data_IF_447122798722
#
_entry.id   IF_447122798722
#
_cell.length_a   1.000
_cell.length_b   1.000
_cell.length_c   1.000
_cell.angle_alpha   90.00
_cell.angle_beta   90.00
_cell.angle_gamma   90.00
#
_symmetry.space_group_name_H-M   'P 1'
#
loop_
_entity.id
_entity.type
_entity.pdbx_description
1 polymer ?
#
# COMPACT_ATOMS: atom_id res chain seq x y z
N UNK A 1 -25.87 -3.04 -12.21
CA UNK A 1 -25.18 -2.98 -11.08
C UNK A 1 -23.63 -3.25 -11.90
N UNK A 2 -22.90 -3.00 -10.86
CA UNK A 2 -21.16 -2.99 -11.62
C UNK A 2 -20.79 -4.44 -10.69
N UNK A 3 -19.79 -4.70 -10.95
CA UNK A 3 -19.10 -6.12 -10.44
C UNK A 3 -17.41 -5.99 -10.13
N UNK A 4 -17.52 -6.08 -8.86
CA UNK A 4 -16.19 -6.11 -8.73
C UNK A 4 -15.02 -7.64 -8.57
N UNK A 5 -14.19 -7.97 -8.75
CA UNK A 5 -13.73 -9.41 -9.31
C UNK A 5 -12.15 -8.73 -8.81
N UNK A 6 -11.67 -9.32 -7.39
CA UNK A 6 -10.53 -8.67 -7.02
C UNK A 6 -9.50 -10.18 -7.83
N UNK A 7 -7.86 -9.39 -8.14
CA UNK A 7 -7.21 -10.06 -9.02
C UNK A 7 -6.49 -10.22 -8.22
N UNK A 8 -5.87 -9.48 -7.20
CA UNK A 8 -4.42 -9.37 -6.66
C UNK A 8 -4.17 -8.18 -5.51
N UNK A 9 -4.08 -8.82 -3.93
CA UNK A 9 -3.71 -7.95 -3.39
C UNK A 9 -2.41 -6.59 -3.84
N UNK A 10 -2.87 -5.73 -3.14
CA UNK A 10 -1.91 -4.19 -3.21
C UNK A 10 -2.18 -3.21 -1.86
N UNK A 11 -1.65 -3.91 -0.83
CA UNK A 11 -1.80 -3.43 0.37
C UNK A 11 -0.87 -2.15 0.38
N UNK A 12 -1.42 -0.83 1.36
CA UNK A 12 -0.31 0.34 1.65
C UNK A 12 0.60 -0.20 2.03
N UNK A 13 1.34 0.64 2.34
CA UNK A 13 2.72 0.28 2.94
C UNK A 13 3.48 2.28 3.53
N UNK A 14 4.12 2.22 4.36
CA UNK A 14 4.70 3.26 4.72
C UNK A 14 5.98 3.06 4.43
N UNK A 15 6.28 3.62 4.20
CA UNK A 15 7.94 3.99 3.46
C UNK A 15 8.58 5.24 3.80
N UNK A 16 10.17 4.88 3.57
CA UNK A 16 11.05 6.36 3.56
C UNK A 16 12.28 5.84 3.07
N UNK A 17 13.03 6.88 2.45
CA UNK A 17 14.38 6.50 2.08
C UNK A 17 15.35 6.10 3.29
N UNK A 18 16.61 5.78 2.74
CA UNK A 18 17.35 4.76 4.08
C UNK A 18 18.33 6.11 4.56
N UNK A 19 18.08 7.33 4.41
CA UNK A 19 19.01 8.42 4.55
C UNK A 19 17.98 9.27 5.77
N UNK A 20 16.80 9.11 5.08
CA UNK A 20 15.79 9.95 6.16
C UNK A 20 15.50 9.49 7.66
N UNK A 21 16.04 7.98 7.39
CA UNK A 21 15.30 7.19 8.44
C UNK A 21 16.72 6.94 9.71
N UNK A 22 18.06 7.09 8.78
CA UNK A 22 19.16 7.46 9.44
C UNK A 22 18.96 8.33 10.45
N UNK A 23 18.60 9.47 9.40
CA UNK A 23 18.47 10.73 10.64
C UNK A 23 17.56 11.24 11.29
N UNK A 24 16.60 10.96 11.15
CA UNK A 24 14.92 11.18 11.83
C UNK A 24 15.02 9.56 12.64
N UNK A 25 15.06 8.78 12.58
CA UNK A 25 15.04 7.29 13.33
C UNK A 25 13.79 6.54 12.30
N UNK A 26 13.14 5.94 12.98
CA UNK A 26 12.30 4.77 11.99
C UNK A 26 11.01 4.60 12.83
N UNK A 27 10.10 4.96 13.11
CA UNK A 27 8.58 4.71 13.71
C UNK A 27 8.55 3.59 13.84
N UNK A 28 8.32 3.12 15.31
CA UNK A 28 7.74 1.53 15.58
C UNK A 28 6.28 1.49 16.15
N UNK A 29 5.66 2.33 16.62
CA UNK A 29 4.58 2.60 16.63
C UNK A 29 3.86 4.00 15.92
N UNK A 30 2.33 3.42 15.33
CA UNK A 30 1.64 4.16 14.38
C UNK A 30 1.58 5.48 15.30
N UNK A 31 1.98 5.91 16.84
CA UNK A 31 1.76 7.37 17.26
C UNK A 31 3.49 8.01 16.96
N UNK A 32 4.06 7.42 16.67
CA UNK A 32 5.62 7.77 16.67
C UNK A 32 5.43 9.14 15.25
N UNK A 33 4.20 8.74 14.36
CA UNK A 33 3.94 9.51 13.20
C UNK A 33 3.97 10.91 13.31
N UNK A 34 3.58 11.32 14.43
CA UNK A 34 3.19 12.58 14.55
C UNK A 34 4.65 13.13 14.66
N UNK A 35 5.53 12.87 14.75
CA UNK A 35 6.89 13.38 14.98
C UNK A 35 7.74 13.33 13.52
N UNK A 36 6.82 12.63 12.55
CA UNK A 36 7.69 12.70 11.20
C UNK A 36 6.90 13.35 10.29
N UNK A 37 7.75 13.74 9.34
CA UNK A 37 6.82 14.31 8.35
C UNK A 37 6.10 13.68 7.63
N UNK A 38 5.19 13.48 7.21
CA UNK A 38 4.48 12.83 6.11
C UNK A 38 3.71 13.30 5.25
N UNK A 39 4.09 12.54 4.22
CA UNK A 39 3.72 13.20 2.61
C UNK A 39 2.37 12.90 2.37
N UNK A 40 1.67 13.96 2.25
CA UNK A 40 0.54 13.94 1.80
C UNK A 40 0.37 13.71 0.08
N UNK A 41 -0.79 12.56 -0.49
CA UNK A 41 -1.38 13.07 -1.18
C UNK A 41 -2.76 14.03 -1.80
N UNK A 42 -2.79 14.82 -2.21
CA UNK A 42 -3.78 15.33 -2.92
C UNK A 42 -5.38 14.96 -2.60
N UNK A 43 -5.95 15.77 -2.25
CA UNK A 43 -7.38 15.04 -1.92
C UNK A 43 -7.61 13.66 -1.38
N UNK A 44 -6.71 12.78 -0.71
CA UNK A 44 -6.10 11.82 0.22
C UNK A 44 -5.51 12.14 1.21
N UNK A 45 -5.36 13.25 2.41
CA UNK A 45 -4.60 13.24 3.49
C UNK A 45 -4.97 12.75 4.52
N UNK A 46 -5.38 11.31 4.73
CA UNK A 46 -6.27 10.39 5.92
C UNK A 46 -4.89 9.15 5.32
N UNK A 47 -4.59 8.84 6.44
CA UNK A 47 -3.60 7.31 6.02
C UNK A 47 -4.47 6.52 6.92
N UNK A 48 -5.08 5.38 6.26
CA UNK A 48 -5.92 4.37 6.93
C UNK A 48 -4.96 3.37 7.57
N UNK A 49 -5.36 2.51 9.09
CA UNK A 49 -4.77 1.76 9.22
C UNK A 49 -5.97 0.96 10.24
N UNK A 50 -5.54 -0.32 10.80
CA UNK A 50 -6.08 -1.12 11.94
C UNK A 50 -5.50 -1.32 12.55
N UNK A 51 -5.78 -0.87 13.87
CA UNK A 51 -5.34 -1.09 15.14
C UNK A 51 -6.04 -2.10 16.18
N UNK A 52 -5.41 -3.07 16.81
CA UNK A 52 -6.50 -3.96 17.34
C UNK A 52 -7.94 -4.31 16.91
N UNK A 53 -8.11 -4.87 15.61
CA UNK A 53 -9.20 -4.76 15.02
C UNK A 53 -10.26 -3.38 14.49
N UNK A 54 -9.82 -2.43 15.07
CA UNK A 54 -10.43 -1.20 14.50
C UNK A 54 -10.07 -0.47 13.82
N UNK A 55 -10.57 0.20 13.27
CA UNK A 55 -9.88 1.12 12.24
C UNK A 55 -9.12 2.21 12.41
N UNK A 56 -8.28 3.18 12.31
CA UNK A 56 -7.64 4.30 12.78
C UNK A 56 -7.46 5.12 11.29
N UNK A 57 -7.47 5.79 11.77
CA UNK A 57 -6.79 6.88 10.59
C UNK A 57 -6.10 8.00 11.45
N UNK A 58 -4.86 8.35 10.12
CA UNK A 58 -3.84 9.68 10.59
C UNK A 58 -3.65 10.21 9.96
N UNK A 59 -4.02 11.60 10.02
CA UNK A 59 -3.19 13.02 8.49
C UNK A 59 -2.18 12.98 8.71
N UNK A 60 -1.89 12.67 7.05
CA UNK A 60 -0.80 13.23 7.09
C UNK A 60 -0.41 14.48 6.64
N UNK A 61 0.50 14.91 7.99
CA UNK A 61 1.19 15.92 8.07
C UNK A 61 2.86 16.40 7.61
N UNK A 62 2.64 17.23 6.65
CA UNK A 62 4.41 17.31 6.26
C UNK A 62 4.26 18.91 5.54
N UNK A 63 5.55 19.50 5.56
CA UNK A 63 5.79 20.59 4.82
C UNK A 63 5.42 20.54 3.11
N UNK A 64 5.46 18.95 2.63
CA UNK A 64 5.40 18.91 1.07
C UNK A 64 3.88 17.82 0.67
N UNK A 65 3.14 18.15 0.36
CA UNK A 65 1.78 17.51 -0.49
C UNK A 65 2.02 17.48 -2.01
N UNK A 66 1.78 16.19 -2.80
CA UNK A 66 1.86 16.31 -3.87
C UNK A 66 0.25 15.58 -4.68
N UNK A 67 0.08 15.68 -5.81
CA UNK A 67 -1.36 15.25 -6.19
C UNK A 67 -1.22 14.22 -7.00
N UNK A 68 0.03 13.36 -7.34
CA UNK A 68 0.00 11.98 -7.97
C UNK A 68 1.59 11.72 -6.91
N UNK A 69 1.23 9.74 -6.98
CA UNK A 69 1.86 8.87 -6.18
C UNK A 69 3.16 9.41 -7.01
N UNK A 70 3.78 9.20 -8.33
CA UNK A 70 5.03 9.55 -8.54
C UNK A 70 5.83 10.73 -7.68
N UNK A 71 5.20 11.76 -7.54
CA UNK A 71 5.97 13.00 -6.98
C UNK A 71 5.98 12.65 -5.51
N UNK A 72 4.64 12.02 -5.00
CA UNK A 72 5.15 11.42 -2.72
C UNK A 72 6.44 10.47 -3.00
N UNK A 73 6.84 9.45 -4.29
CA UNK A 73 7.56 8.39 -4.29
C UNK A 73 8.88 9.45 -4.45
N UNK A 74 8.74 10.33 -5.23
CA UNK A 74 9.63 10.82 -5.59
C UNK A 74 10.57 11.47 -4.50
N UNK A 75 9.73 12.58 -3.57
CA UNK A 75 10.02 13.25 -2.31
C UNK A 75 10.11 12.23 -1.15
N UNK A 76 9.84 11.10 -1.19
CA UNK A 76 10.11 10.42 0.08
C UNK A 76 11.56 9.45 -0.27
N UNK A 77 12.05 9.54 -1.23
CA UNK A 77 13.55 8.88 -2.09
C UNK A 77 14.47 10.15 -1.74
N UNK A 78 13.85 11.45 -2.02
CA UNK A 78 14.74 12.67 -1.27
C UNK A 78 14.84 12.93 0.01
N UNK A 79 14.47 12.01 0.77
CA UNK A 79 13.74 12.28 2.25
C UNK A 79 13.17 13.35 2.70
N UNK A 80 11.77 13.58 1.82
CA UNK A 80 11.71 14.98 2.26
C UNK A 80 10.50 14.18 4.12
N UNK A 81 10.24 12.76 3.95
CA UNK A 81 9.19 12.26 4.82
C UNK A 81 9.10 11.04 4.61
N UNK A 82 7.59 10.40 5.33
CA UNK A 82 7.18 8.93 5.13
C UNK A 82 6.16 9.59 4.13
N UNK A 83 6.04 8.39 3.16
CA UNK A 83 4.76 8.40 2.54
C UNK A 83 4.12 6.89 2.36
N UNK A 84 2.78 6.76 2.13
CA UNK A 84 1.96 5.50 2.49
C UNK A 84 1.50 5.64 1.08
N UNK A 85 1.95 4.61 0.36
CA UNK A 85 1.90 4.52 -1.07
C UNK A 85 1.28 3.12 -1.02
N UNK A 86 0.82 2.47 -2.12
CA UNK A 86 0.37 0.48 -2.42
C UNK A 86 2.06 0.53 -2.44
N UNK A 87 2.09 -1.15 -2.53
CA UNK A 87 3.37 -1.83 -2.46
C UNK A 87 3.54 -1.96 -3.95
N UNK A 88 3.00 -1.82 -4.73
CA UNK A 88 2.60 -2.06 -6.32
C UNK A 88 3.58 -0.58 -7.14
N UNK A 89 3.21 0.49 -5.98
CA UNK A 89 3.70 1.84 -6.57
C UNK A 89 5.10 2.15 -6.19
N UNK A 90 6.07 0.62 -5.49
CA UNK A 90 6.86 0.99 -4.72
C UNK A 90 7.94 0.00 -4.61
N UNK A 91 7.53 -1.11 -5.29
CA UNK A 91 8.04 -2.77 -5.29
C UNK A 91 9.59 -2.25 -6.07
N UNK A 92 9.87 -1.48 -7.30
CA UNK A 92 11.04 -1.01 -7.46
C UNK A 92 11.66 -0.58 -6.67
N UNK A 93 11.36 0.67 -6.15
CA UNK A 93 12.43 1.40 -4.88
C UNK A 93 12.66 0.38 -4.05
N UNK A 94 11.71 -0.88 -2.87
CA UNK A 94 12.19 -1.74 -2.10
C UNK A 94 13.11 -2.47 -2.41
N UNK A 95 13.20 -2.94 -4.31
CA UNK A 95 13.89 -3.75 -4.20
C UNK A 95 15.77 -3.20 -4.60
N UNK A 96 15.14 -1.81 -5.04
CA UNK A 96 16.76 -1.21 -5.40
C UNK A 96 17.70 -0.33 -4.05
N UNK A 97 16.29 -1.10 -2.81
CA UNK A 97 16.71 0.21 -1.34
C UNK A 97 16.47 1.65 -1.26
N UNK A 98 15.88 2.15 -2.76
CA UNK A 98 16.30 3.66 -2.40
C UNK A 98 14.77 3.39 -1.78
N UNK A 99 13.60 3.03 -1.05
CA UNK A 99 13.12 3.31 -0.27
C UNK A 99 12.93 2.00 0.86
N UNK A 100 12.97 2.11 2.00
CA UNK A 100 12.36 1.21 2.75
C UNK A 100 11.16 1.12 3.37
N UNK A 101 10.77 -0.48 4.17
CA UNK A 101 8.93 -0.23 4.06
C UNK A 101 9.31 0.25 6.13
N UNK A 102 8.20 0.19 6.48
CA UNK A 102 8.07 0.52 7.78
C UNK A 102 7.00 0.03 7.99
N UNK A 103 6.93 -1.05 8.88
CA UNK A 103 6.03 -1.99 9.76
C UNK A 103 5.71 -1.73 11.13
N UNK A 104 4.64 -1.26 11.63
CA UNK A 104 4.27 -0.90 12.83
C UNK A 104 3.97 -2.15 13.94
N UNK A 105 4.60 -2.30 14.89
CA UNK A 105 4.15 -3.14 16.01
C UNK A 105 2.62 -3.40 16.49
N UNK A 106 1.97 -2.09 16.22
CA UNK A 106 0.42 -1.81 17.13
C UNK A 106 -0.20 -1.57 15.65
N UNK A 107 -0.10 -1.53 14.60
CA UNK A 107 -0.74 -1.27 13.52
C UNK A 107 -0.69 -1.81 12.24
N UNK A 108 -1.43 -1.95 11.14
CA UNK A 108 -1.05 -2.37 10.32
C UNK A 108 -1.85 -1.19 8.60
N UNK A 109 -1.09 -1.24 8.35
CA UNK A 109 -1.90 -0.32 6.92
C UNK A 109 -2.90 -0.58 6.26
N UNK A 110 -3.62 0.09 5.95
CA UNK A 110 -5.61 -0.73 4.51
C UNK A 110 -4.53 -1.54 3.76
N UNK A 111 -5.52 -2.48 3.65
CA UNK A 111 -5.07 -3.69 3.33
C UNK A 111 -5.74 -3.21 1.61
N UNK A 112 -5.37 -3.02 0.42
CA UNK A 112 -6.08 -2.84 -0.75
C UNK A 112 -5.98 -3.74 -1.85
N UNK A 113 -7.18 -4.36 -2.71
CA UNK A 113 -6.54 -5.00 -3.78
C UNK A 113 -6.53 -4.63 -5.03
N UNK A 114 -6.28 -5.06 -6.29
CA UNK A 114 -6.13 -5.10 -7.55
C UNK A 114 -7.58 -5.66 -7.88
N UNK A 115 -8.81 -4.72 -8.61
CA UNK A 115 -9.47 -5.53 -8.66
C UNK A 115 -10.33 -5.16 -10.18
N UNK A 116 -10.46 -6.28 -10.89
CA UNK A 116 -11.84 -5.83 -12.34
C UNK A 116 -12.78 -5.66 -11.62
N UNK A 117 -13.42 -4.21 -12.45
CA UNK A 117 -14.70 -3.30 -12.48
C UNK A 117 -15.45 -4.09 -13.58
N UNK A 118 -16.45 -5.22 -13.74
CA UNK A 118 -17.45 -4.99 -14.51
C UNK A 118 -18.92 -4.63 -14.64
N UNK A 119 -19.52 -4.10 -16.04
CA UNK A 119 -20.82 -4.00 -15.81
C UNK A 119 -21.86 -5.00 -15.61
N UNK A 120 -21.19 -6.41 -15.82
CA UNK A 120 -22.27 -7.28 -15.16
C UNK A 120 -21.72 -8.62 -15.11
N UNK A 121 -22.12 -9.69 -14.06
CA UNK A 121 -21.64 -10.95 -13.85
C UNK A 121 -22.55 -11.58 -15.38
N UNK A 122 -23.30 -11.84 -15.68
CA UNK A 122 -24.19 -12.62 -16.57
C UNK A 122 -23.64 -11.79 -18.32
N UNK A 123 -23.52 -12.73 -18.73
CA UNK A 123 -22.85 -12.66 -20.45
C UNK A 123 -21.82 -12.01 -21.08
N UNK A 124 -20.64 -11.93 -20.02
CA UNK A 124 -19.31 -11.30 -20.11
C UNK A 124 -18.75 -12.01 -21.24
N UNK A 125 -18.44 -11.24 -22.38
CA UNK A 125 -18.24 -12.02 -23.67
C UNK A 125 -16.57 -12.96 -23.50
N UNK A 126 -16.33 -13.59 -24.04
CA UNK A 126 -15.73 -14.70 -23.76
C UNK A 126 -13.87 -13.96 -23.81
N UNK A 127 -13.28 -13.18 -24.39
CA UNK A 127 -12.40 -12.92 -24.69
C UNK A 127 -12.73 -11.69 -23.65
N UNK A 128 -12.75 -10.70 -22.75
CA UNK A 128 -12.77 -10.02 -21.46
C UNK A 128 -12.56 -11.43 -20.43
N UNK A 129 -13.59 -12.49 -20.13
CA UNK A 129 -13.07 -13.77 -19.49
C UNK A 129 -11.57 -13.59 -19.47
N UNK A 130 -11.32 -14.15 -20.53
CA UNK A 130 -9.91 -15.04 -21.01
C UNK A 130 -8.55 -13.70 -20.03
N UNK A 131 -9.37 -12.66 -20.66
CA UNK A 131 -8.49 -11.35 -20.17
C UNK A 131 -8.14 -11.45 -19.05
N UNK A 132 -8.86 -11.33 -18.18
CA UNK A 132 -9.28 -10.77 -16.68
C UNK A 132 -8.67 -12.29 -15.87
N UNK A 133 -8.91 -13.47 -16.74
CA UNK A 133 -8.12 -14.76 -16.14
C UNK A 133 -6.79 -14.48 -16.39
N UNK A 134 -6.54 -14.42 -17.77
CA UNK A 134 -4.42 -13.92 -17.85
C UNK A 134 -4.13 -13.23 -16.89
N UNK A 135 -4.95 -11.88 -16.86
CA UNK A 135 -4.49 -10.95 -16.03
C UNK A 135 -3.23 -11.39 -14.55
N UNK A 136 -5.09 -11.94 -13.78
CA UNK A 136 -5.10 -12.46 -12.50
C UNK A 136 -4.00 -12.93 -12.04
N UNK A 137 -3.41 -14.46 -12.62
CA UNK A 137 -2.55 -15.65 -12.66
C UNK A 137 -1.36 -14.45 -13.60
N UNK A 138 -0.73 -13.26 -14.11
CA UNK A 138 -0.15 -12.49 -14.06
C UNK A 138 0.41 -11.68 -13.23
N UNK A 139 -0.54 -11.00 -12.40
CA UNK A 139 -0.36 -10.36 -11.03
C UNK A 139 -0.09 -11.23 -10.10
N UNK A 140 -0.66 -11.95 -9.91
CA UNK A 140 -0.31 -13.44 -8.96
C UNK A 140 1.07 -13.78 -8.74
N UNK A 141 1.30 -14.15 -9.75
CA UNK A 141 3.13 -14.25 -9.99
C UNK A 141 4.25 -13.28 -10.15
N UNK A 142 3.82 -11.82 -10.31
CA UNK A 142 4.43 -11.01 -9.54
C UNK A 142 4.10 -10.31 -7.90
N UNK A 143 3.17 -10.81 -7.44
CA UNK A 143 2.83 -10.61 -5.71
C UNK A 143 3.98 -11.72 -5.45
N UNK A 144 4.03 -12.58 -5.99
CA UNK A 144 4.98 -13.97 -5.17
C UNK A 144 6.27 -13.33 -3.88
N UNK A 145 6.57 -12.20 -4.41
CA UNK A 145 7.63 -11.95 -3.35
C UNK A 145 7.23 -10.72 -2.01
N UNK A 146 6.05 -10.41 -1.37
CA UNK A 146 5.41 -9.75 -1.03
C UNK A 146 4.69 -10.18 0.44
N UNK A 147 4.62 -11.51 0.02
CA UNK A 147 3.71 -12.36 1.13
C UNK A 147 5.06 -11.93 2.46
N UNK A 148 4.93 -11.17 3.18
CA UNK A 148 5.20 -11.37 4.82
C UNK A 148 4.28 -11.96 5.76
N UNK A 149 4.47 -12.86 6.44
CA UNK A 149 3.60 -13.75 7.14
C UNK A 149 2.28 -13.11 8.26
N UNK A 150 1.04 -13.50 6.83
CA UNK A 150 -0.12 -13.98 7.75
C UNK A 150 -0.32 -14.91 7.05
N UNK A 151 0.29 -16.18 7.71
CA UNK A 151 -0.48 -17.61 7.90
C UNK A 151 -0.75 -17.29 9.99
N UNK A 152 -2.11 -17.37 9.59
CA UNK A 152 -2.67 -18.09 10.77
C UNK A 152 -4.08 -18.78 10.03
N UNK A 153 -3.67 -19.92 9.57
CA UNK A 153 -4.87 -21.33 8.98
C UNK A 153 -5.73 -20.54 10.74
N UNK A 154 -6.90 -20.97 9.93
CA UNK A 154 -8.29 -21.55 11.48
C UNK A 154 -9.23 -21.94 10.35
N UNK A 155 -9.17 -22.92 10.06
CA UNK A 155 -10.52 -24.31 10.85
C UNK A 155 -9.90 -24.94 11.50
N UNK A 156 -10.27 -25.84 11.80
CA UNK A 156 -12.02 -26.07 12.24
C UNK A 156 -12.53 -26.16 13.36
N UNK A 157 -14.06 -26.85 13.53
CA UNK A 157 -14.79 -27.27 12.93
C UNK A 157 -15.98 -27.47 12.89
#
# INVERSE_FOLDING_TARGET
ALVARSLAPNPRVVCASPDYLARRGQPTVLDDLRHHPCIALHGMPYWSFTRDGDPVAIRAQGSFSANSVEAVRTASKQGLGLAMLTYWDIQQEIREGSLRQIDFEDALPEQLSITAVLPTRQRVPHRVRLFVDRLEAELQKHNAGSTGTASSTNEPA
#
